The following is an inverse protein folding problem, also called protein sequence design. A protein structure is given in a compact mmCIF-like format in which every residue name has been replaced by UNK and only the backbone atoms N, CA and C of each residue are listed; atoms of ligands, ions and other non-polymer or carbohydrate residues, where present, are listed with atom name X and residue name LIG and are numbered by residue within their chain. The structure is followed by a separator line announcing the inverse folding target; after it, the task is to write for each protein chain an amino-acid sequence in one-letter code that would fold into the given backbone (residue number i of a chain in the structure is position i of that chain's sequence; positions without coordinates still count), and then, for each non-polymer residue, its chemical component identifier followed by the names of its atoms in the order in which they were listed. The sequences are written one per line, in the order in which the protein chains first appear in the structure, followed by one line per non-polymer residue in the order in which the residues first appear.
data_IF_635637346088
#
_entry.id   IF_635637346088
#
_cell.length_a   1.000
_cell.length_b   1.000
_cell.length_c   1.000
_cell.angle_alpha   90.00
_cell.angle_beta   90.00
_cell.angle_gamma   90.00
#
_symmetry.space_group_name_H-M   'P 1'
#
loop_
_entity.id
_entity.type
_entity.pdbx_description
1 polymer ?
#
# COMPACT_ATOMS: atom_id res chain seq x y z
N UNK A 1 45.51 5.89 -56.74
CA UNK A 1 44.16 5.35 -56.98
C UNK A 1 43.66 6.07 -55.30
N UNK A 2 43.54 6.94 -54.77
CA UNK A 2 43.19 7.48 -53.57
C UNK A 2 42.22 6.29 -52.46
N UNK A 3 42.27 5.72 -51.74
CA UNK A 3 41.68 5.24 -50.60
C UNK A 3 41.06 6.10 -49.30
N UNK A 4 40.05 6.17 -49.39
CA UNK A 4 38.99 7.07 -48.73
C UNK A 4 38.43 5.80 -47.74
N UNK A 5 39.20 6.45 -46.61
CA UNK A 5 38.68 5.43 -44.86
C UNK A 5 37.80 6.60 -44.49
N UNK A 6 36.31 5.90 -44.27
CA UNK A 6 35.38 6.60 -43.59
C UNK A 6 35.25 6.26 -42.29
N UNK A 7 35.18 6.46 -41.07
CA UNK A 7 35.40 6.71 -39.69
C UNK A 7 33.77 7.00 -39.24
N UNK A 8 33.31 5.50 -39.06
CA UNK A 8 32.08 5.86 -38.75
C UNK A 8 32.13 5.98 -37.04
N UNK A 9 31.18 6.88 -36.46
CA UNK A 9 31.05 7.31 -35.16
C UNK A 9 30.08 6.97 -34.60
N UNK A 10 29.80 5.77 -33.69
CA UNK A 10 28.85 4.87 -33.19
C UNK A 10 28.67 5.96 -32.22
N UNK A 11 27.51 6.77 -31.86
CA UNK A 11 26.83 7.71 -30.97
C UNK A 11 26.11 6.68 -30.15
N UNK A 12 26.83 6.16 -29.28
CA UNK A 12 25.72 5.19 -27.96
C UNK A 12 25.07 6.42 -27.47
N UNK A 13 23.60 5.72 -27.98
CA UNK A 13 22.51 7.08 -27.43
C UNK A 13 22.27 5.94 -25.49
N UNK A 14 22.41 6.66 -24.74
CA UNK A 14 22.65 6.55 -23.47
C UNK A 14 21.24 6.89 -22.97
N UNK A 15 20.05 5.30 -23.56
CA UNK A 15 18.67 5.99 -22.45
C UNK A 15 18.63 5.67 -21.21
N UNK A 16 18.35 6.85 -20.95
CA UNK A 16 17.91 7.19 -19.26
C UNK A 16 17.06 6.53 -19.05
N UNK A 17 17.25 5.10 -17.71
CA UNK A 17 15.89 4.33 -17.49
C UNK A 17 15.29 5.44 -16.78
N UNK A 18 13.89 5.30 -17.36
CA UNK A 18 12.42 6.48 -16.40
C UNK A 18 13.34 6.42 -14.89
N UNK A 19 13.07 7.38 -14.43
CA UNK A 19 13.45 7.31 -12.48
C UNK A 19 12.06 6.59 -12.03
N UNK A 20 12.57 5.62 -11.28
CA UNK A 20 11.06 5.11 -10.46
C UNK A 20 10.22 5.72 -10.26
N UNK A 21 9.37 5.78 -10.42
CA UNK A 21 7.77 6.59 -10.23
C UNK A 21 7.67 6.21 -8.63
N UNK A 22 7.90 7.42 -8.04
CA UNK A 22 7.35 7.13 -6.28
C UNK A 22 6.13 6.15 -6.19
N UNK A 23 6.52 5.16 -5.69
CA UNK A 23 5.55 4.17 -5.25
C UNK A 23 4.92 4.59 -4.17
N UNK A 24 3.65 4.51 -3.36
CA UNK A 24 2.82 4.58 -2.80
C UNK A 24 3.60 4.43 -1.37
N UNK A 25 3.88 4.92 -0.04
CA UNK A 25 4.18 4.56 1.44
C UNK A 25 2.53 4.01 2.28
N UNK A 26 2.86 2.48 2.95
CA UNK A 26 1.42 2.29 3.71
C UNK A 26 2.12 2.82 5.32
N UNK A 27 1.08 3.83 6.24
CA UNK A 27 1.72 3.73 7.42
C UNK A 27 0.90 2.81 8.37
N UNK A 28 1.46 2.17 8.79
CA UNK A 28 0.53 0.50 9.29
C UNK A 28 1.47 0.47 10.90
N UNK A 29 0.37 0.78 11.62
CA UNK A 29 0.26 0.54 13.20
C UNK A 29 0.03 -0.71 13.54
N UNK A 30 0.54 -1.72 14.88
CA UNK A 30 0.49 -2.96 14.80
C UNK A 30 -0.02 -3.03 16.47
N UNK A 31 -0.84 -3.80 16.59
CA UNK A 31 -1.89 -3.49 18.10
C UNK A 31 -1.70 -5.31 18.42
N UNK A 32 -1.17 -5.21 19.74
CA UNK A 32 -1.04 -6.92 20.42
C UNK A 32 -3.23 -6.63 20.71
N UNK A 33 -3.54 -5.54 21.06
CA UNK A 33 -5.22 -5.33 21.50
C UNK A 33 -5.60 -4.14 21.11
N UNK A 34 -6.88 -3.46 21.30
CA UNK A 34 -7.33 -2.31 21.09
C UNK A 34 -7.17 -0.94 21.91
N UNK A 35 -6.35 -1.55 22.86
CA UNK A 35 -5.86 -0.64 23.85
C UNK A 35 -4.48 0.14 23.94
N UNK A 36 -3.37 -0.81 23.10
CA UNK A 36 -2.16 -0.77 23.27
C UNK A 36 -1.31 -1.16 21.94
N UNK A 37 -0.20 -0.13 21.34
CA UNK A 37 0.41 -0.09 19.96
C UNK A 37 1.74 -0.81 20.54
N UNK A 38 2.47 -1.83 19.77
CA UNK A 38 3.56 -2.29 19.82
C UNK A 38 4.45 -1.55 19.37
N UNK A 39 4.25 -1.46 17.55
CA UNK A 39 5.39 -0.74 16.60
C UNK A 39 4.42 -0.24 15.70
N UNK A 40 5.01 0.41 15.02
CA UNK A 40 4.43 1.22 13.54
C UNK A 40 5.58 0.85 12.52
N UNK A 41 5.29 0.93 11.36
CA UNK A 41 5.88 0.52 10.03
C UNK A 41 5.85 1.78 8.78
N UNK A 42 6.43 2.35 7.75
CA UNK A 42 6.36 2.74 7.05
C UNK A 42 7.03 1.70 5.88
N UNK A 43 5.76 0.78 4.86
CA UNK A 43 6.14 0.08 4.27
C UNK A 43 5.69 0.30 2.53
N UNK A 44 6.75 0.73 1.83
CA UNK A 44 7.16 1.30 0.22
C UNK A 44 6.14 -0.02 -0.57
N UNK A 45 5.16 0.73 -1.18
CA UNK A 45 4.33 -0.14 -1.79
C UNK A 45 5.13 -0.65 -3.42
N UNK A 46 6.30 -1.21 -3.23
CA UNK A 46 7.60 -2.17 -4.24
C UNK A 46 7.71 -3.26 -3.97
N UNK A 47 6.23 -4.11 -3.61
CA UNK A 47 6.29 -5.63 -3.59
C UNK A 47 7.49 -6.05 -2.75
N UNK A 48 8.49 -5.60 -2.01
CA UNK A 48 9.42 -5.94 -1.17
C UNK A 48 9.21 -5.92 -0.28
N UNK A 49 9.38 -7.49 1.07
CA UNK A 49 9.14 -7.56 2.27
C UNK A 49 10.22 -6.86 3.26
N UNK A 50 9.17 -5.99 3.58
CA UNK A 50 10.04 -5.59 5.16
C UNK A 50 9.95 -6.46 6.21
N UNK A 51 11.21 -7.17 6.33
CA UNK A 51 11.45 -8.52 8.05
C UNK A 51 11.27 -7.53 9.18
N UNK A 52 10.40 -8.06 10.09
CA UNK A 52 10.17 -7.60 11.40
C UNK A 52 10.51 -8.66 12.52
N UNK A 53 11.19 -8.26 13.60
CA UNK A 53 12.14 -9.21 14.50
C UNK A 53 10.79 -9.16 15.53
N UNK A 54 10.44 -8.14 15.83
CA UNK A 54 9.39 -8.46 16.88
C UNK A 54 8.34 -9.20 17.21
N UNK A 55 8.10 -10.17 17.78
CA UNK A 55 7.46 -11.36 18.38
C UNK A 55 6.31 -11.33 19.08
N UNK A 56 6.19 -9.93 18.91
CA UNK A 56 4.70 -9.69 19.88
C UNK A 56 3.82 -9.86 19.27
N UNK A 57 2.74 -10.68 19.68
CA UNK A 57 1.08 -11.12 19.02
C UNK A 57 0.48 -9.87 18.42
N UNK A 58 0.23 -9.77 17.17
CA UNK A 58 -0.59 -8.68 16.94
C UNK A 58 -2.12 -9.13 16.57
N UNK A 59 -3.18 -8.57 17.08
CA UNK A 59 -4.41 -8.81 16.87
C UNK A 59 -4.96 -7.79 15.99
N UNK A 60 -4.60 -6.40 15.61
CA UNK A 60 -5.10 -5.40 14.83
C UNK A 60 -3.71 -4.84 14.21
N UNK A 61 -4.01 -4.39 12.97
CA UNK A 61 -3.11 -3.35 12.29
C UNK A 61 -4.15 -2.46 11.21
N UNK A 62 -3.73 -1.25 11.81
CA UNK A 62 -4.57 0.36 11.32
C UNK A 62 -3.26 0.47 10.18
N UNK A 63 -4.15 0.91 9.16
CA UNK A 63 -3.95 1.41 7.85
C UNK A 63 -4.93 2.68 7.40
N UNK A 64 -4.14 3.84 8.18
CA UNK A 64 -5.19 5.08 7.87
C UNK A 64 -5.34 5.11 6.39
N UNK A 65 -4.14 5.27 5.96
CA UNK A 65 -4.12 6.16 4.43
C UNK A 65 -3.71 5.18 3.14
N UNK A 66 -3.65 3.52 3.44
CA UNK A 66 -3.34 2.92 2.35
C UNK A 66 -4.45 1.61 2.59
N UNK A 67 -4.66 0.81 1.54
CA UNK A 67 -6.22 -0.11 1.02
C UNK A 67 -4.75 -1.79 1.77
N UNK A 68 -4.57 -1.71 3.01
CA UNK A 68 -3.63 -2.61 3.39
C UNK A 68 -4.22 -4.11 3.38
N UNK A 69 -5.61 -4.11 3.36
CA UNK A 69 -6.36 -6.11 3.18
C UNK A 69 -6.45 -6.56 1.73
N UNK A 70 -6.21 -5.62 0.72
CA UNK A 70 -6.03 -5.57 -0.49
C UNK A 70 -4.74 -6.01 -1.21
N UNK A 71 -3.87 -5.02 -0.68
CA UNK A 71 -2.41 -4.27 -1.35
C UNK A 71 -1.36 -4.91 -0.20
N UNK A 72 -1.68 -5.09 0.81
CA UNK A 72 -0.55 -6.05 1.55
C UNK A 72 -0.55 -7.10 2.63
N UNK A 73 0.86 -7.74 2.16
CA UNK A 73 0.57 -9.58 2.65
C UNK A 73 1.20 -9.38 4.01
N UNK A 74 0.82 -9.87 4.94
CA UNK A 74 1.20 -10.29 5.93
C UNK A 74 1.47 -11.63 6.19
N UNK A 75 2.85 -12.09 6.46
CA UNK A 75 3.48 -13.42 6.67
C UNK A 75 4.03 -13.38 8.29
N UNK A 76 3.21 -14.14 8.75
CA UNK A 76 2.37 -14.63 10.13
C UNK A 76 3.69 -15.77 10.68
N UNK A 77 4.58 -15.85 11.68
CA UNK A 77 4.95 -16.70 12.39
C UNK A 77 4.59 -18.02 12.40
N UNK A 78 3.04 -18.33 12.79
CA UNK A 78 2.43 -19.41 12.84
C UNK A 78 1.48 -19.33 11.56
N UNK A 79 1.34 -20.59 11.12
CA UNK A 79 0.24 -20.72 10.52
C UNK A 79 -1.28 -20.35 9.92
N UNK A 80 -2.02 -20.62 9.79
CA UNK A 80 -3.48 -20.66 9.85
C UNK A 80 -4.06 -19.81 10.46
N UNK A 81 -3.52 -18.67 10.23
CA UNK A 81 -4.40 -16.93 10.60
C UNK A 81 -4.73 -16.60 9.77
N UNK A 82 -6.09 -15.99 10.28
CA UNK A 82 -6.94 -15.77 9.41
C UNK A 82 -6.76 -13.84 9.62
N UNK A 83 -6.99 -13.55 7.95
CA UNK A 83 -7.00 -11.87 7.79
C UNK A 83 -8.52 -11.54 7.81
N UNK A 84 -9.43 -10.43 8.70
CA UNK A 84 -10.60 -9.68 8.31
C UNK A 84 -10.28 -8.60 8.21
N UNK A 85 -11.43 -7.95 7.71
CA UNK A 85 -11.27 -6.07 8.08
C UNK A 85 -12.30 -5.52 8.42
N UNK A 86 -12.12 -4.60 9.37
CA UNK A 86 -12.81 -3.88 10.14
C UNK A 86 -12.58 -1.98 9.51
N UNK A 87 -13.35 -1.66 10.31
CA UNK A 87 -13.95 -0.35 10.36
C UNK A 87 -13.08 0.15 11.75
N UNK A 88 -12.11 0.80 12.15
CA UNK A 88 -11.45 1.04 13.89
C UNK A 88 -12.95 2.28 14.21
N UNK A 89 -12.65 1.85 15.61
CA UNK A 89 -13.70 2.87 16.17
C UNK A 89 -13.73 4.48 16.14
N UNK A 90 -13.24 4.94 15.65
CA UNK A 90 -12.68 6.11 14.52
C UNK A 90 -13.53 6.12 13.32
N UNK A 91 -14.14 5.27 13.35
CA UNK A 91 -15.27 5.63 12.01
C UNK A 91 -14.19 5.70 10.51
N UNK A 92 -12.74 6.06 10.51
CA UNK A 92 -12.42 6.19 9.07
C UNK A 92 -11.02 5.30 8.95
N UNK A 93 -10.28 4.69 9.88
CA UNK A 93 -9.08 3.98 9.33
C UNK A 93 -9.53 2.71 9.59
N UNK A 94 -9.15 2.19 8.17
CA UNK A 94 -9.19 0.98 8.27
C UNK A 94 -7.93 0.04 9.03
N UNK A 95 -9.12 -1.20 9.63
CA UNK A 95 -8.19 -1.92 10.21
C UNK A 95 -8.02 -3.49 9.51
N UNK A 96 -6.98 -4.20 9.50
CA UNK A 96 -6.59 -5.56 9.41
C UNK A 96 -6.63 -6.02 10.78
N UNK A 97 -7.72 -7.60 10.97
CA UNK A 97 -7.97 -7.59 11.97
C UNK A 97 -6.93 -9.29 12.20
N UNK A 98 -6.24 -10.09 12.95
CA UNK A 98 -6.03 -11.53 13.15
C UNK A 98 -6.54 -12.34 13.71
N UNK A 99 -7.04 -13.48 13.38
CA UNK A 99 -7.48 -14.34 14.14
C UNK A 99 -7.06 -16.04 13.95
N UNK A 100 -6.18 -16.58 14.80
CA UNK A 100 -5.82 -15.55 16.69
C UNK A 100 -5.09 -14.72 16.36
N UNK A 101 -4.77 -13.60 17.04
CA UNK A 101 -3.53 -12.78 17.11
C UNK A 101 -2.14 -13.44 17.05
N UNK A 102 -1.41 -12.85 16.02
CA UNK A 102 -0.32 -13.72 15.51
C UNK A 102 1.43 -12.53 15.68
N UNK A 103 2.45 -13.20 15.55
CA UNK A 103 3.13 -12.06 15.43
C UNK A 103 3.82 -12.41 13.57
N UNK A 104 3.89 -11.27 13.12
CA UNK A 104 4.17 -10.85 12.69
C UNK A 104 5.39 -10.83 11.83
N UNK A 105 6.24 -11.80 10.98
CA UNK A 105 7.61 -12.04 10.21
C UNK A 105 8.01 -10.98 9.43
N UNK A 106 7.13 -10.54 8.36
CA UNK A 106 7.36 -9.54 7.30
C UNK A 106 6.25 -8.93 6.87
N UNK A 107 6.09 -7.92 5.95
CA UNK A 107 5.09 -7.27 5.27
C UNK A 107 5.42 -6.85 4.25
N UNK A 108 4.90 -7.50 3.24
CA UNK A 108 4.87 -6.29 1.63
C UNK A 108 3.86 -5.74 1.17
N UNK A 109 3.88 -4.35 0.71
CA UNK A 109 2.92 -4.00 0.15
C UNK A 109 3.16 -4.05 -1.52
N UNK A 110 1.90 -3.80 -2.02
CA UNK A 110 2.46 -3.86 -3.62
C UNK A 110 0.65 -2.80 -4.04
N UNK A 111 0.53 -2.50 -5.52
CA UNK A 111 -0.24 -1.41 -5.53
C UNK A 111 -0.49 0.25 -5.34
N UNK A 112 -1.55 0.54 -6.11
CA UNK A 112 -1.95 1.96 -5.58
C UNK A 112 -3.21 2.17 -5.79
N UNK A 113 -3.76 3.19 -4.40
CA UNK A 113 -4.73 3.53 -4.75
C UNK A 113 -5.09 5.19 -4.59
N UNK A 114 -5.80 5.59 -4.88
CA UNK A 114 -6.37 7.47 -4.55
C UNK A 114 -6.94 7.70 -3.59
N UNK A 115 -6.06 8.78 -2.90
CA UNK A 115 -5.96 9.47 -1.74
C UNK A 115 -7.59 10.07 -1.30
N UNK A 116 -7.65 10.27 0.15
CA UNK A 116 -9.32 10.74 0.27
C UNK A 116 -9.45 11.77 -0.53
N UNK A 117 -10.75 12.02 -1.30
CA UNK A 117 -11.22 12.93 -1.91
C UNK A 117 -10.80 13.35 -3.38
N UNK A 118 -9.91 12.38 -3.69
CA UNK A 118 -9.08 12.21 -5.09
C UNK A 118 -10.43 11.61 -5.82
N UNK A 119 -9.98 11.75 -7.46
CA UNK A 119 -11.17 10.95 -8.25
C UNK A 119 -11.16 9.86 -8.37
N UNK A 120 -11.71 8.59 -7.96
CA UNK A 120 -11.68 7.47 -8.58
C UNK A 120 -12.12 6.76 -9.58
N UNK A 121 -12.40 8.21 -10.70
CA UNK A 121 -12.67 7.58 -12.24
C UNK A 121 -12.42 8.82 -12.86
N UNK A 122 -11.76 8.79 -13.98
CA UNK A 122 -10.93 9.80 -14.39
C UNK A 122 -12.52 10.88 -15.50
N UNK A 123 -12.47 12.00 -14.75
CA UNK A 123 -13.40 12.75 -15.44
C UNK A 123 -13.52 13.31 -16.98
N UNK A 124 -12.87 12.82 -17.61
CA UNK A 124 -12.84 12.85 -19.13
C UNK A 124 -13.10 12.03 -19.92
N UNK A 125 -12.42 10.41 -19.22
CA UNK A 125 -12.84 9.77 -19.88
C UNK A 125 -13.86 8.11 -19.40
N UNK A 126 -14.34 8.47 -17.85
CA UNK A 126 -14.86 7.80 -16.99
C UNK A 126 -14.17 6.29 -16.54
N UNK A 127 -12.67 6.51 -17.30
CA UNK A 127 -11.89 5.58 -16.84
C UNK A 127 -11.79 5.27 -14.95
N UNK A 128 -11.77 4.03 -15.03
CA UNK A 128 -11.75 3.51 -13.08
C UNK A 128 -9.94 3.69 -13.15
N UNK A 129 -9.71 5.18 -12.06
CA UNK A 129 -8.44 5.10 -11.67
C UNK A 129 -7.77 4.35 -10.69
N UNK A 130 -8.31 3.58 -9.91
CA UNK A 130 -8.18 3.24 -8.67
C UNK A 130 -9.18 3.21 -7.42
N UNK A 131 -8.74 1.91 -6.41
CA UNK A 131 -9.90 1.89 -5.28
C UNK A 131 -9.27 3.28 -4.62
N UNK A 132 -10.49 3.81 -3.34
CA UNK A 132 -9.87 4.45 -2.13
C UNK A 132 -8.61 3.74 -1.50
N UNK A 133 -7.88 4.79 -0.95
CA UNK A 133 -6.83 4.29 -0.22
C UNK A 133 -7.75 3.57 1.78
N UNK A 134 -8.61 4.39 1.65
CA UNK A 134 -9.17 4.46 2.96
C UNK A 134 -10.71 5.25 3.06
N UNK A 135 -11.48 4.35 2.34
CA UNK A 135 -12.33 4.58 1.82
C UNK A 135 -13.03 3.88 0.86
N UNK A 136 -14.58 4.26 0.34
CA UNK A 136 -15.39 4.35 -0.74
C UNK A 136 -15.50 5.26 -1.57
N UNK A 137 -15.49 4.75 -3.04
CA UNK A 137 -16.17 5.60 -4.08
C UNK A 137 -17.36 6.32 -4.30
N UNK A 138 -17.60 7.64 -3.89
CA UNK A 138 -19.02 8.13 -3.77
C UNK A 138 -19.21 9.29 -4.30
N UNK A 139 -19.97 9.68 -5.50
CA UNK A 139 -19.69 11.08 -6.49
C UNK A 139 -18.73 11.13 -7.25
N UNK A 140 -17.93 10.02 -7.34
CA UNK A 140 -16.84 10.33 -8.35
C UNK A 140 -15.75 10.89 -7.55
N UNK A 141 -15.57 10.41 -6.08
CA UNK A 141 -14.79 11.23 -5.04
C UNK A 141 -14.44 10.14 -4.03
N UNK A 142 -13.08 10.06 -3.59
CA UNK A 142 -12.95 8.86 -2.66
C UNK A 142 -13.12 9.71 -1.59
N UNK A 143 -13.96 8.89 -0.26
CA UNK A 143 -14.47 9.32 1.07
C UNK A 143 -14.27 8.41 1.90
N UNK A 144 -13.66 8.98 3.69
CA UNK A 144 -13.53 7.84 4.50
C UNK A 144 -15.05 7.45 4.08
N UNK A 145 -14.64 6.11 5.10
CA UNK A 145 -15.74 4.72 5.81
C UNK A 145 -16.83 5.54 6.22
N UNK A 146 -16.37 6.71 7.16
CA UNK A 146 -17.57 7.66 7.78
C UNK A 146 -18.69 8.37 7.07
N UNK A 147 -19.32 8.14 5.86
CA UNK A 147 -20.14 8.50 5.05
C UNK A 147 -21.55 7.98 5.53
N UNK A 148 -22.12 9.14 6.47
CA UNK A 148 -23.90 9.04 6.82
C UNK A 148 -23.70 8.89 8.50
N UNK A 149 -22.57 9.28 9.28
CA UNK A 149 -22.69 9.64 10.57
C UNK A 149 -23.23 10.86 11.38
N UNK A 150 -23.04 11.62 9.90
CA UNK A 150 -23.98 12.97 10.55
C UNK A 150 -25.17 13.56 11.58
#
# INVERSE_FOLDING_TARGET
MKFITSLALFVAAATAAPAASDVQTAHLTFRPDASHEAYKLQVKADGKSVLIADQTPIQLIDAPDYLAESFCKFDTVQPGVKFTKIIASDNVTQQVVLNPPSAIKGVSCEGMCVTTYGNCYDDHTGQFVGPCCNGLCVANRCRPWNIGQQ
#
